data_IF_769858816520
#
_entry.id   IF_769858816520
#
_cell.length_a   1.000
_cell.length_b   1.000
_cell.length_c   1.000
_cell.angle_alpha   90.00
_cell.angle_beta   90.00
_cell.angle_gamma   90.00
#
_symmetry.space_group_name_H-M   'P 1'
#
loop_
_entity.id
_entity.type
_entity.pdbx_description
1 polymer ?
#
# COMPACT_ATOMS: atom_id res chain seq x y z
N UNK A 1 -39.11 24.92 22.42
CA UNK A 1 -38.11 23.51 22.24
C UNK A 1 -38.40 22.92 21.19
N UNK A 2 -37.82 22.76 20.22
CA UNK A 2 -37.45 22.17 18.85
C UNK A 2 -36.40 20.55 19.07
N UNK A 3 -37.19 19.73 19.06
CA UNK A 3 -36.22 18.25 18.59
C UNK A 3 -35.44 18.46 17.42
N UNK A 4 -34.56 18.35 17.74
CA UNK A 4 -33.22 17.98 16.47
C UNK A 4 -33.05 16.75 16.51
N UNK A 5 -33.93 15.48 15.22
CA UNK A 5 -33.65 13.90 15.34
C UNK A 5 -32.05 13.71 14.94
N UNK A 6 -31.20 13.42 15.55
CA UNK A 6 -29.99 12.97 14.67
C UNK A 6 -30.05 11.57 14.16
N UNK A 7 -30.30 11.48 12.48
CA UNK A 7 -30.66 10.38 12.07
C UNK A 7 -29.17 9.87 11.73
N UNK A 8 -28.93 8.45 12.26
CA UNK A 8 -27.67 7.72 12.44
C UNK A 8 -28.15 7.17 11.26
N UNK A 9 -26.77 7.06 10.32
CA UNK A 9 -26.92 6.61 9.15
C UNK A 9 -25.83 5.73 9.58
N UNK A 10 -26.07 4.53 10.04
CA UNK A 10 -25.59 3.27 9.53
C UNK A 10 -24.70 3.30 7.89
N UNK A 11 -23.24 3.45 8.52
CA UNK A 11 -22.68 2.99 7.60
C UNK A 11 -21.98 1.51 7.00
N UNK A 12 -22.62 1.09 5.86
CA UNK A 12 -22.27 -0.17 5.68
C UNK A 12 -20.93 -0.50 5.69
N UNK A 13 -20.16 -1.41 5.70
CA UNK A 13 -18.57 -1.88 5.55
C UNK A 13 -18.30 -1.83 3.58
N UNK A 14 -17.93 -0.69 3.21
CA UNK A 14 -17.62 -0.74 1.89
C UNK A 14 -16.51 -1.95 1.24
N UNK A 15 -17.25 -2.84 1.47
CA UNK A 15 -16.44 -4.40 0.21
C UNK A 15 -15.57 -3.20 -0.85
N UNK A 16 -14.81 -3.38 -0.96
CA UNK A 16 -13.91 -2.60 -2.64
C UNK A 16 -14.12 -3.47 -3.00
N UNK A 17 -15.20 -3.67 -4.15
CA UNK A 17 -15.49 -4.41 -5.28
C UNK A 17 -14.20 -4.43 -6.15
N UNK A 18 -13.83 -5.86 -6.72
CA UNK A 18 -12.73 -6.15 -7.63
C UNK A 18 -13.10 -5.21 -9.26
N UNK A 19 -14.10 -4.84 -9.81
CA UNK A 19 -14.23 -3.65 -10.70
C UNK A 19 -13.20 -2.52 -10.13
N UNK A 20 -13.06 -2.09 -9.30
CA UNK A 20 -12.69 -1.01 -9.12
C UNK A 20 -10.74 -1.17 -9.12
N UNK A 21 -10.28 -2.36 -8.54
CA UNK A 21 -9.14 -2.65 -9.04
C UNK A 21 -8.63 -2.77 -10.84
N UNK A 22 -9.88 -3.31 -11.41
CA UNK A 22 -9.61 -3.40 -12.93
C UNK A 22 -9.68 -2.06 -13.70
N UNK A 23 -10.56 -1.41 -13.17
CA UNK A 23 -10.35 0.12 -13.66
C UNK A 23 -9.20 0.61 -13.00
N UNK A 24 -8.61 0.76 -11.96
CA UNK A 24 -7.07 0.87 -11.85
C UNK A 24 -5.81 0.65 -12.76
N UNK A 25 -5.86 -0.93 -13.39
CA UNK A 25 -5.41 -1.27 -14.42
C UNK A 25 -5.40 -1.02 -15.55
N UNK A 26 -6.38 -0.18 -16.12
CA UNK A 26 -7.23 0.00 -17.30
C UNK A 26 -6.24 1.77 -17.78
N UNK A 27 -6.46 2.32 -16.98
CA UNK A 27 -5.88 3.89 -17.00
C UNK A 27 -4.80 4.09 -16.85
N UNK A 28 -3.95 3.38 -16.34
CA UNK A 28 -2.31 3.67 -16.47
C UNK A 28 -1.37 3.11 -18.08
N UNK A 29 -2.12 2.41 -18.64
CA UNK A 29 -1.51 1.92 -19.86
C UNK A 29 -2.17 2.25 -21.04
N UNK A 30 -2.89 3.32 -21.50
CA UNK A 30 -3.69 3.78 -22.21
C UNK A 30 -3.72 4.76 -22.74
N UNK A 31 -3.03 5.99 -21.77
CA UNK A 31 -2.89 7.16 -21.96
C UNK A 31 -1.27 7.92 -23.00
N UNK A 32 -0.82 6.51 -23.81
CA UNK A 32 0.26 7.05 -24.65
C UNK A 32 -0.12 6.11 -25.83
N UNK A 33 -0.47 6.97 -26.88
CA UNK A 33 -1.41 6.29 -28.08
C UNK A 33 -0.38 6.60 -29.07
N UNK A 34 0.74 5.72 -28.96
CA UNK A 34 2.00 4.80 -29.92
C UNK A 34 2.25 4.24 -30.46
N UNK A 35 1.31 2.55 -29.77
CA UNK A 35 1.82 1.42 -30.53
C UNK A 35 -0.39 0.47 -30.21
N UNK A 36 -0.25 0.22 -31.77
CA UNK A 36 -1.10 -0.70 -32.10
C UNK A 36 -0.54 -1.99 -31.14
N UNK A 37 -2.10 -2.73 -30.15
CA UNK A 37 -2.10 -4.17 -29.82
C UNK A 37 -1.47 -4.97 -30.46
N UNK A 38 -1.29 -4.84 -31.34
CA UNK A 38 -0.26 -6.22 -32.13
C UNK A 38 1.35 -5.94 -31.95
N UNK A 39 1.51 -4.69 -31.80
CA UNK A 39 3.06 -4.66 -30.98
C UNK A 39 3.25 -4.67 -29.28
N UNK A 40 2.44 -5.00 -28.85
CA UNK A 40 2.19 -4.66 -27.71
C UNK A 40 2.95 -6.65 -27.35
N UNK A 41 2.65 -7.54 -28.00
CA UNK A 41 3.21 -8.78 -27.60
C UNK A 41 3.98 -9.15 -28.12
N UNK A 42 4.79 -8.42 -29.22
CA UNK A 42 6.10 -8.50 -29.70
C UNK A 42 6.84 -8.41 -28.93
N UNK A 43 6.73 -7.05 -28.49
CA UNK A 43 7.45 -6.20 -27.48
C UNK A 43 8.06 -6.56 -25.95
N UNK A 44 6.53 -7.20 -25.16
CA UNK A 44 7.00 -8.21 -24.28
C UNK A 44 7.64 -9.43 -24.26
N UNK A 45 7.45 -9.96 -25.67
CA UNK A 45 8.01 -11.31 -26.08
C UNK A 45 9.62 -10.95 -26.05
N UNK A 46 9.94 -9.90 -26.65
CA UNK A 46 11.60 -9.36 -26.70
C UNK A 46 11.85 -8.92 -25.37
N UNK A 47 11.10 -8.49 -24.28
CA UNK A 47 11.86 -7.96 -23.00
C UNK A 47 11.78 -9.54 -22.24
N UNK A 48 11.35 -10.01 -22.07
CA UNK A 48 11.41 -11.60 -21.87
C UNK A 48 12.69 -12.39 -22.00
N UNK A 49 13.18 -12.18 -23.72
CA UNK A 49 14.41 -12.98 -23.93
C UNK A 49 15.16 -12.30 -23.20
N UNK A 50 15.33 -11.28 -22.67
CA UNK A 50 16.79 -10.86 -22.04
C UNK A 50 16.83 -11.29 -20.84
N UNK A 51 15.95 -11.73 -19.87
CA UNK A 51 15.58 -12.51 -18.86
C UNK A 51 16.81 -13.53 -18.78
N UNK A 52 17.54 -13.22 -17.61
CA UNK A 52 18.56 -15.01 -17.51
C UNK A 52 18.08 -15.41 -16.38
N UNK A 53 18.13 -16.40 -16.47
CA UNK A 53 17.50 -17.94 -15.65
C UNK A 53 18.57 -18.98 -15.35
N UNK A 54 18.41 -19.24 -14.00
CA UNK A 54 19.68 -19.89 -13.42
C UNK A 54 19.68 -21.37 -13.94
N UNK A 55 20.79 -22.22 -13.81
CA UNK A 55 20.61 -24.05 -14.57
C UNK A 55 19.56 -24.56 -14.86
N UNK A 56 18.67 -24.09 -13.44
CA UNK A 56 17.39 -25.04 -13.44
C UNK A 56 16.60 -24.26 -13.94
N UNK A 57 16.42 -22.78 -14.85
CA UNK A 57 15.83 -22.38 -15.55
C UNK A 57 14.48 -21.83 -14.75
N UNK A 58 15.27 -21.23 -13.61
CA UNK A 58 14.40 -20.55 -12.65
C UNK A 58 15.07 -19.22 -12.72
N UNK A 59 14.20 -18.15 -12.00
CA UNK A 59 14.49 -16.62 -11.61
C UNK A 59 14.27 -16.34 -10.39
N UNK A 60 15.08 -15.70 -9.72
CA UNK A 60 14.47 -14.90 -8.26
C UNK A 60 12.92 -13.85 -8.47
N UNK A 61 12.23 -14.16 -7.56
CA UNK A 61 11.06 -13.16 -7.76
C UNK A 61 10.94 -12.20 -6.09
N UNK A 62 11.19 -11.17 -5.43
CA UNK A 62 11.29 -10.56 -4.65
C UNK A 62 9.56 -9.98 -4.82
N UNK A 63 8.61 -10.50 -4.33
CA UNK A 63 7.18 -9.57 -4.14
C UNK A 63 7.11 -8.51 -3.17
N UNK A 64 6.95 -7.32 -3.41
CA UNK A 64 6.66 -6.40 -3.03
C UNK A 64 4.85 -5.60 -2.76
N UNK A 65 4.62 -5.23 -1.49
CA UNK A 65 3.20 -4.73 -1.68
C UNK A 65 3.74 -3.36 -2.54
N UNK A 66 2.29 -2.97 -3.17
CA UNK A 66 2.64 -1.87 -4.10
C UNK A 66 2.44 -0.22 -3.30
N UNK A 67 1.96 -0.21 -2.35
CA UNK A 67 1.42 0.83 -1.22
C UNK A 67 2.43 0.89 0.18
N UNK A 68 3.04 0.00 0.71
CA UNK A 68 3.86 -0.12 1.76
C UNK A 68 5.62 -0.28 1.63
N UNK A 69 5.65 -0.57 0.11
CA UNK A 69 6.36 -1.06 -0.54
C UNK A 69 7.76 -2.20 0.49
N UNK A 70 6.65 -3.12 1.59
CA UNK A 70 7.15 -4.39 2.52
C UNK A 70 7.45 -5.49 1.42
N UNK A 71 8.49 -5.84 1.73
CA UNK A 71 9.00 -7.71 0.91
C UNK A 71 7.61 -8.09 1.93
N UNK A 72 6.78 -8.75 0.69
CA UNK A 72 5.97 -9.84 1.28
C UNK A 72 6.38 -11.30 1.20
N UNK A 73 7.23 -11.58 0.25
CA UNK A 73 7.67 -13.05 0.37
C UNK A 73 9.26 -12.80 -1.22
N UNK A 74 9.32 -14.00 -1.02
CA UNK A 74 11.02 -14.46 -2.10
C UNK A 74 10.40 -15.26 -2.63
N UNK A 75 9.66 -15.91 -4.16
CA UNK A 75 10.07 -16.60 -4.61
C UNK A 75 10.72 -16.91 -5.89
N UNK A 76 10.33 -18.44 -6.62
CA UNK A 76 10.67 -18.48 -7.75
C UNK A 76 9.98 -18.34 -8.95
N UNK A 77 10.60 -18.03 -9.99
CA UNK A 77 9.39 -18.47 -11.34
C UNK A 77 10.38 -19.22 -12.47
N UNK A 78 10.02 -19.74 -13.74
CA UNK A 78 10.25 -20.09 -14.97
C UNK A 78 9.40 -19.08 -15.65
N UNK A 79 10.06 -19.63 -17.56
CA UNK A 79 9.40 -18.95 -18.17
C UNK A 79 8.17 -18.68 -18.28
N UNK A 80 7.27 -20.01 -17.69
CA UNK A 80 5.68 -20.52 -18.02
C UNK A 80 5.50 -20.02 -16.81
N UNK A 81 5.49 -19.45 -15.91
CA UNK A 81 4.49 -19.16 -15.17
C UNK A 81 4.71 -17.55 -14.60
N UNK A 82 5.72 -17.37 -15.53
CA UNK A 82 5.91 -15.50 -15.89
C UNK A 82 5.21 -15.00 -16.56
N UNK A 83 4.85 -15.78 -18.30
CA UNK A 83 3.70 -15.55 -18.87
C UNK A 83 2.25 -15.92 -18.47
N UNK A 84 2.40 -16.82 -17.56
CA UNK A 84 0.87 -16.73 -16.92
C UNK A 84 0.88 -15.83 -16.05
N UNK A 85 1.73 -15.32 -15.10
CA UNK A 85 1.57 -14.02 -14.76
C UNK A 85 1.18 -12.41 -15.32
N UNK A 86 1.53 -12.61 -16.58
CA UNK A 86 1.26 -11.76 -17.52
C UNK A 86 0.11 -11.34 -18.04
N UNK A 87 -0.06 -12.71 -18.33
CA UNK A 87 -1.56 -13.13 -19.06
C UNK A 87 -2.67 -12.67 -17.87
N UNK A 88 -2.87 -13.17 -16.79
CA UNK A 88 -3.42 -13.42 -15.57
C UNK A 88 -3.42 -11.97 -14.78
N UNK A 89 -2.57 -11.27 -15.03
CA UNK A 89 -2.13 -10.11 -13.92
C UNK A 89 -2.14 -10.37 -12.36
N UNK A 90 -1.88 -11.91 -11.90
CA UNK A 90 -1.97 -12.34 -10.88
C UNK A 90 -0.68 -13.53 -10.49
N UNK A 91 -0.25 -12.97 -9.63
CA UNK A 91 1.13 -13.78 -9.40
C UNK A 91 1.27 -15.10 -9.56
N UNK A 92 2.10 -15.87 -10.22
CA UNK A 92 2.42 -17.61 -10.56
C UNK A 92 3.85 -17.66 -10.16
N UNK A 93 4.37 -18.71 -9.45
CA UNK A 93 5.68 -19.35 -8.99
C UNK A 93 6.15 -20.70 -9.79
N UNK A 94 6.86 -21.00 -9.50
CA UNK A 94 7.09 -22.32 -10.05
C UNK A 94 7.94 -22.81 -8.37
N UNK A 95 7.26 -23.78 -7.86
CA UNK A 95 7.72 -24.39 -6.73
C UNK A 95 8.84 -25.68 -6.68
N UNK A 96 9.84 -25.05 -6.13
CA UNK A 96 10.67 -25.70 -6.60
C UNK A 96 10.87 -27.61 -5.28
N UNK A 97 10.33 -27.39 -4.24
CA UNK A 97 10.50 -28.66 -3.87
C UNK A 97 8.75 -29.90 -4.45
N UNK A 98 7.91 -28.95 -5.18
CA UNK A 98 6.29 -29.45 -5.65
C UNK A 98 7.22 -29.82 -7.25
N UNK A 99 7.70 -28.98 -7.84
CA UNK A 99 7.86 -29.29 -9.06
C UNK A 99 7.12 -28.82 -10.00
N UNK A 100 6.28 -28.13 -9.62
CA UNK A 100 5.01 -27.35 -9.94
C UNK A 100 4.94 -25.47 -9.90
N UNK A 101 4.12 -25.82 -10.65
CA UNK A 101 3.31 -24.26 -11.25
C UNK A 101 2.25 -23.96 -9.91
N UNK A 102 2.59 -22.69 -9.34
CA UNK A 102 1.56 -22.42 -7.92
C UNK A 102 0.90 -21.25 -8.53
N UNK A 103 -0.25 -20.73 -8.49
CA UNK A 103 -0.99 -19.28 -8.71
C UNK A 103 -1.61 -19.16 -6.94
N UNK A 104 -0.31 -18.08 -6.53
CA UNK A 104 -0.57 -17.48 -4.95
C UNK A 104 -2.10 -17.24 -5.53
N UNK A 105 -2.88 -17.81 -4.35
CA UNK A 105 -4.09 -17.14 -4.05
C UNK A 105 -5.00 -18.79 -4.42
N UNK A 106 -4.83 -19.22 -4.83
CA UNK A 106 -5.62 -20.40 -5.47
C UNK A 106 -6.61 -21.33 -4.51
N UNK A 107 -5.92 -21.32 -3.17
CA UNK A 107 -6.35 -21.86 -2.08
C UNK A 107 -7.03 -20.94 -1.21
N UNK A 108 -6.70 -20.08 -0.86
CA UNK A 108 -6.61 -19.10 0.13
C UNK A 108 -7.66 -17.96 0.05
N UNK A 109 -7.75 -17.91 -1.37
CA UNK A 109 -8.39 -16.65 -1.88
C UNK A 109 -7.50 -15.33 -1.69
N UNK A 110 -6.40 -15.01 -0.97
CA UNK A 110 -5.60 -14.02 -1.15
C UNK A 110 -4.49 -13.91 -2.18
N UNK A 111 -5.42 -13.27 -3.29
CA UNK A 111 -4.27 -13.35 -4.43
C UNK A 111 -3.89 -12.05 -4.44
N UNK A 112 -2.33 -11.82 -5.53
CA UNK A 112 -1.85 -10.94 -5.68
C UNK A 112 -1.86 -9.70 -7.11
N UNK A 113 -2.50 -8.83 -6.75
CA UNK A 113 -2.27 -8.75 -8.69
C UNK A 113 -1.47 -7.41 -9.10
N UNK A 114 -0.76 -7.76 -9.96
CA UNK A 114 0.61 -7.32 -10.31
C UNK A 114 0.27 -5.74 -10.50
N UNK A 115 0.85 -5.07 -10.13
CA UNK A 115 0.89 -3.24 -10.70
C UNK A 115 2.32 -3.62 -11.48
N UNK A 116 3.54 -4.49 -10.92
CA UNK A 116 4.70 -4.08 -12.15
C UNK A 116 5.69 -5.14 -12.25
N UNK A 117 6.64 -5.66 -12.88
CA UNK A 117 7.14 -6.54 -12.57
C UNK A 117 8.78 -5.98 -13.36
N UNK A 118 9.91 -5.58 -12.72
CA UNK A 118 10.82 -4.70 -12.83
C UNK A 118 12.19 -6.25 -12.67
N UNK A 119 12.59 -6.15 -14.05
CA UNK A 119 14.04 -6.88 -13.73
C UNK A 119 14.95 -5.81 -13.62
N UNK A 120 16.03 -6.37 -12.62
CA UNK A 120 17.39 -6.09 -12.11
C UNK A 120 18.65 -5.89 -13.48
N UNK A 121 19.60 -4.98 -13.18
CA UNK A 121 20.49 -4.26 -14.67
C UNK A 121 21.13 -6.00 -14.91
N UNK A 122 21.42 -7.03 -14.38
CA UNK A 122 21.39 -7.55 -15.54
C UNK A 122 20.66 -8.74 -16.02
N UNK A 123 19.46 -8.69 -15.38
CA UNK A 123 18.26 -9.61 -15.89
C UNK A 123 18.00 -11.11 -15.47
N UNK A 124 18.56 -11.07 -13.85
CA UNK A 124 18.68 -12.56 -13.23
C UNK A 124 17.83 -12.29 -12.20
N UNK A 125 17.14 -11.42 -12.02
CA UNK A 125 16.31 -11.04 -10.53
C UNK A 125 14.98 -10.33 -10.80
N UNK A 126 14.36 -10.59 -10.33
CA UNK A 126 12.78 -9.92 -10.63
C UNK A 126 12.22 -8.86 -9.14
N UNK A 127 11.99 -7.78 -9.14
CA UNK A 127 10.74 -7.19 -8.24
C UNK A 127 9.11 -7.57 -9.17
N UNK A 128 8.71 -8.05 -7.91
CA UNK A 128 7.12 -7.69 -8.55
C UNK A 128 6.03 -7.00 -7.36
N UNK A 129 5.98 -5.76 -7.63
CA UNK A 129 4.98 -4.99 -6.86
C UNK A 129 3.36 -5.43 -7.46
N UNK A 130 2.47 -5.72 -6.20
CA UNK A 130 1.66 -6.62 -6.23
C UNK A 130 0.51 -5.39 -4.97
N UNK A 131 -0.71 -5.57 -5.51
CA UNK A 131 -1.68 -4.87 -4.65
C UNK A 131 -2.62 -6.74 -4.06
N UNK A 132 -2.49 -6.60 -2.90
CA UNK A 132 -2.87 -8.25 -2.56
C UNK A 132 -4.48 -8.08 -1.95
N UNK A 133 -5.34 -9.39 -1.95
CA UNK A 133 -6.50 -8.91 -1.15
C UNK A 133 -6.72 -9.34 0.07
N UNK A 134 -5.50 -10.02 0.92
CA UNK A 134 -5.40 -10.49 2.37
C UNK A 134 -4.01 -10.45 2.26
N UNK A 135 -3.68 -11.60 3.56
CA UNK A 135 -1.86 -11.73 4.18
C UNK A 135 -1.76 -13.07 3.07
N UNK A 136 -0.40 -12.15 3.18
CA UNK A 136 1.00 -12.88 1.94
C UNK A 136 0.82 -14.05 2.74
N UNK A 137 1.30 -14.26 3.87
CA UNK A 137 1.73 -15.64 4.45
C UNK A 137 0.95 -16.64 4.44
N UNK A 138 1.15 -18.10 4.67
CA UNK A 138 -0.09 -19.03 4.84
C UNK A 138 -0.75 -19.02 6.48
N UNK A 139 1.00 -18.34 7.23
CA UNK A 139 0.61 -18.22 8.43
C UNK A 139 -0.55 -17.32 9.33
N UNK A 140 -1.14 -15.96 8.17
CA UNK A 140 -1.53 -15.29 8.20
C UNK A 140 -1.24 -13.83 8.62
N UNK A 141 0.18 -14.23 8.22
CA UNK A 141 0.87 -12.66 8.79
C UNK A 141 0.61 -12.06 7.14
N UNK A 142 0.92 -10.57 7.35
CA UNK A 142 1.22 -9.48 6.48
C UNK A 142 2.39 -9.77 5.22
N UNK A 143 3.32 -10.39 6.33
CA UNK A 143 4.50 -10.85 4.63
C UNK A 143 5.31 -11.91 5.73
N UNK A 144 6.08 -12.75 4.34
CA UNK A 144 6.43 -13.85 5.16
C UNK A 144 8.15 -14.16 5.92
N UNK A 145 8.34 -12.59 6.02
CA UNK A 145 9.09 -12.20 6.85
C UNK A 145 8.66 -11.45 8.10
N UNK A 146 8.91 -12.23 9.22
CA UNK A 146 8.34 -11.97 10.25
C UNK A 146 9.66 -12.21 12.04
N UNK A 147 10.77 -12.95 11.15
CA UNK A 147 11.33 -13.33 12.11
C UNK A 147 13.25 -12.17 11.73
N UNK A 148 13.13 -11.17 12.82
CA UNK A 148 14.39 -10.54 12.26
C UNK A 148 15.35 -11.14 13.75
N UNK A 149 16.59 -11.45 12.42
CA UNK A 149 17.95 -12.02 12.98
C UNK A 149 19.28 -11.65 13.81
N UNK A 150 18.75 -10.27 13.30
CA UNK A 150 19.65 -8.27 13.56
C UNK A 150 18.71 -7.42 13.47
N UNK A 151 18.96 -6.73 14.22
CA UNK A 151 18.78 -5.10 14.39
C UNK A 151 19.46 -3.76 15.12
N UNK A 152 20.18 -3.45 14.35
CA UNK A 152 20.94 -1.89 14.27
C UNK A 152 20.04 -0.96 15.39
N UNK A 153 20.38 -1.81 16.76
CA UNK A 153 19.58 -0.01 17.76
C UNK A 153 20.53 1.06 17.57
N UNK A 154 21.17 1.38 16.74
CA UNK A 154 21.96 2.56 16.34
C UNK A 154 21.59 3.36 15.50
N UNK A 155 20.32 2.88 14.43
CA UNK A 155 20.07 3.59 13.09
C UNK A 155 19.02 3.03 13.17
N UNK A 156 18.00 4.57 13.52
CA UNK A 156 16.43 4.12 13.12
C UNK A 156 15.93 4.00 11.91
N UNK A 157 15.78 3.07 11.42
CA UNK A 157 14.27 2.80 10.33
C UNK A 157 13.18 3.46 10.57
N UNK A 158 12.94 4.65 10.27
CA UNK A 158 11.87 5.71 10.69
C UNK A 158 10.61 5.10 9.34
N UNK A 159 9.65 4.82 9.33
CA UNK A 159 8.84 4.64 8.62
C UNK A 159 7.51 4.87 8.94
N UNK A 160 6.60 5.39 8.31
CA UNK A 160 5.21 5.90 8.82
C UNK A 160 4.28 4.70 9.08
N UNK A 161 4.81 3.47 8.80
CA UNK A 161 4.16 2.20 8.74
C UNK A 161 4.67 1.97 10.22
N UNK A 162 5.50 1.77 10.76
CA UNK A 162 5.97 1.66 11.61
C UNK A 162 5.64 2.52 13.01
N UNK A 163 5.38 3.63 12.73
CA UNK A 163 5.04 4.81 13.37
C UNK A 163 3.31 4.74 14.21
N UNK A 164 2.46 4.31 12.63
CA UNK A 164 1.47 3.76 12.70
C UNK A 164 0.99 2.41 13.68
N UNK A 165 1.64 1.37 13.44
CA UNK A 165 1.96 -0.05 14.31
C UNK A 165 2.18 0.16 15.53
N UNK A 166 2.97 0.98 16.37
CA UNK A 166 3.58 2.04 17.47
C UNK A 166 2.59 2.39 17.92
N UNK A 167 1.52 3.56 17.40
CA UNK A 167 0.13 4.07 17.67
C UNK A 167 -1.00 3.36 18.05
N UNK A 168 -1.48 2.38 16.77
CA UNK A 168 -2.15 1.58 17.26
C UNK A 168 -1.56 0.32 18.28
N UNK A 169 -0.85 -0.18 18.24
CA UNK A 169 -0.43 -0.46 19.67
C UNK A 169 -0.72 0.05 21.13
N UNK A 170 -0.37 1.60 21.04
CA UNK A 170 -1.10 1.96 22.64
C UNK A 170 -2.31 2.06 22.72
N UNK A 171 -3.00 2.26 21.81
CA UNK A 171 -4.30 1.81 21.85
C UNK A 171 -4.83 0.31 22.18
N UNK A 172 -4.13 -0.63 21.71
CA UNK A 172 -4.15 -2.09 22.68
C UNK A 172 -4.21 -2.34 23.77
N UNK A 173 -2.46 -1.88 24.12
CA UNK A 173 -2.03 -2.31 25.39
C UNK A 173 -1.48 -0.84 25.63
N UNK A 174 -2.39 0.33 26.75
CA UNK A 174 -2.05 1.80 26.46
C UNK A 174 -0.72 1.62 27.69
N UNK A 175 0.40 2.74 27.74
CA UNK A 175 1.54 2.55 28.43
C UNK A 175 1.31 3.81 29.35
N UNK A 176 1.18 3.85 30.18
CA UNK A 176 1.37 5.07 31.36
C UNK A 176 2.32 5.97 31.07
N UNK A 177 1.93 7.16 31.24
CA UNK A 177 3.02 8.50 30.76
C UNK A 177 3.16 8.80 28.92
N UNK A 178 2.55 7.76 28.52
CA UNK A 178 2.48 7.97 26.90
C UNK A 178 1.36 8.87 26.31
N UNK A 179 1.73 9.60 25.83
CA UNK A 179 0.92 11.07 24.93
C UNK A 179 -0.30 10.20 24.46
N UNK A 180 0.03 9.12 23.47
CA UNK A 180 -0.70 8.55 22.72
C UNK A 180 -2.00 7.65 23.28
N UNK A 181 -1.47 6.99 24.40
CA UNK A 181 -2.26 6.38 25.33
C UNK A 181 -3.05 7.58 26.07
N UNK A 182 -2.80 8.55 26.23
CA UNK A 182 -3.26 9.77 27.27
C UNK A 182 -4.78 10.09 25.96
N UNK A 183 -4.10 10.24 24.29
CA UNK A 183 -5.37 10.89 23.59
C UNK A 183 -6.37 9.54 23.53
N UNK A 184 -6.07 8.64 23.07
CA UNK A 184 -7.53 7.31 23.35
C UNK A 184 -7.86 7.49 24.64
N UNK A 185 -7.39 7.55 25.48
CA UNK A 185 -9.02 7.57 27.14
C UNK A 185 -9.09 8.72 26.73
N UNK A 186 -8.60 10.02 26.25
CA UNK A 186 -9.97 10.95 26.05
C UNK A 186 -11.11 10.87 24.68
N UNK A 187 -10.69 9.89 24.24
CA UNK A 187 -11.47 9.64 23.11
C UNK A 187 -11.54 10.58 21.81
N UNK A 188 -11.85 10.19 20.95
CA UNK A 188 -12.38 11.02 19.24
C UNK A 188 -12.22 12.26 19.60
N UNK A 189 -13.23 12.37 20.66
CA UNK A 189 -13.16 14.36 20.20
C UNK A 189 -11.97 15.43 20.72
N UNK A 190 -11.17 15.06 21.67
CA UNK A 190 -10.11 15.26 21.48
C UNK A 190 -8.83 15.15 20.88
N UNK A 191 -8.65 13.88 20.17
CA UNK A 191 -8.06 13.63 18.92
C UNK A 191 -8.53 14.51 17.59
N UNK A 192 -9.75 14.84 17.57
CA UNK A 192 -10.31 15.80 16.64
C UNK A 192 -9.84 16.96 16.98
N UNK A 193 -10.09 17.23 18.21
CA UNK A 193 -9.64 19.03 18.63
C UNK A 193 -7.80 18.98 18.34
N UNK A 194 -7.21 18.21 18.28
CA UNK A 194 -5.73 18.25 18.10
C UNK A 194 -6.33 18.19 16.37
N UNK A 195 -5.95 17.61 15.94
CA UNK A 195 -6.11 17.35 14.14
C UNK A 195 -6.21 18.87 13.59
N UNK A 196 -7.56 19.80 14.65
CA UNK A 196 -8.10 20.88 13.94
C UNK A 196 -7.22 21.68 14.40
N UNK A 197 -6.54 21.64 15.64
CA UNK A 197 -5.32 22.66 16.02
C UNK A 197 -3.79 22.54 15.10
N UNK A 198 -3.68 21.40 15.17
CA UNK A 198 -2.30 21.39 14.26
C UNK A 198 -2.17 21.62 12.48
N UNK A 199 -3.75 21.16 11.78
CA UNK A 199 -4.35 22.52 11.34
C UNK A 199 -3.97 23.39 10.94
N UNK A 200 -4.27 24.40 11.93
CA UNK A 200 -4.68 25.81 12.01
C UNK A 200 -3.14 26.33 12.00
N UNK A 201 -2.37 25.97 12.68
CA UNK A 201 -0.86 25.86 13.07
C UNK A 201 0.31 25.95 11.79
N UNK A 202 -0.12 24.96 10.85
CA UNK A 202 0.43 24.47 9.70
C UNK A 202 0.23 25.71 8.87
N UNK A 203 -0.98 26.34 8.58
CA UNK A 203 -1.59 27.60 7.69
C UNK A 203 -0.61 28.77 8.36
N UNK A 204 -0.41 28.98 9.82
CA UNK A 204 0.21 30.11 10.44
C UNK A 204 1.74 29.58 9.93
N UNK A 205 2.20 28.77 10.61
CA UNK A 205 3.75 28.48 9.76
C UNK A 205 4.16 29.09 8.59
N UNK A 206 3.40 28.20 7.76
CA UNK A 206 3.65 28.14 6.25
C UNK A 206 3.08 29.92 5.92
N UNK A 207 2.29 30.72 5.93
CA UNK A 207 2.25 31.30 5.82
C UNK A 207 2.92 33.15 6.43
N UNK A 208 3.61 32.23 7.76
CA UNK A 208 4.48 33.34 8.16
C UNK A 208 6.07 33.10 7.37
N UNK A 209 5.84 32.05 6.57
CA UNK A 209 7.10 31.75 6.09
C UNK A 209 8.18 31.10 6.61
N UNK A 210 8.12 30.76 7.80
CA UNK A 210 9.04 29.97 7.96
C UNK A 210 8.97 28.25 7.74
N UNK A 211 10.30 28.07 7.48
CA UNK A 211 10.29 26.92 7.34
C UNK A 211 10.11 25.60 7.92
N UNK A 212 11.04 25.87 8.66
CA UNK A 212 11.37 24.95 10.30
C UNK A 212 10.31 24.86 10.99
N UNK A 213 9.38 26.04 11.34
CA UNK A 213 8.36 25.69 11.81
C UNK A 213 7.52 24.98 11.29
N UNK A 214 7.11 25.32 9.79
CA UNK A 214 6.39 24.38 8.94
C UNK A 214 6.52 22.81 8.88
N UNK A 215 7.84 23.14 9.07
CA UNK A 215 8.03 21.33 8.76
C UNK A 215 7.70 21.07 10.52
N UNK A 216 8.25 21.42 11.32
CA UNK A 216 7.42 20.96 12.71
C UNK A 216 6.02 20.31 12.72
N UNK A 217 4.75 21.83 12.46
CA UNK A 217 3.51 21.60 12.61
C UNK A 217 2.76 20.49 11.10
N UNK A 218 3.65 20.30 10.01
CA UNK A 218 3.54 19.08 9.28
C UNK A 218 3.69 18.31 9.95
N UNK A 219 4.65 17.64 10.85
CA UNK A 219 4.26 16.55 11.32
C UNK A 219 3.57 16.10 12.78
N UNK A 220 3.70 17.11 13.47
CA UNK A 220 2.49 17.01 14.21
C UNK A 220 1.44 16.78 13.81
N UNK A 221 0.31 17.44 12.24
CA UNK A 221 -0.29 16.65 11.91
C UNK A 221 -0.35 15.48 11.12
N UNK A 222 0.83 15.12 11.03
CA UNK A 222 0.58 13.96 10.03
C UNK A 222 0.59 12.98 11.72
N UNK A 223 1.45 12.98 12.52
CA UNK A 223 1.11 12.45 13.64
C UNK A 223 -0.69 11.98 14.34
N UNK A 224 -1.11 13.30 14.49
CA UNK A 224 -2.32 12.88 14.93
C UNK A 224 -3.31 12.87 14.12
N UNK A 225 -2.67 12.85 12.51
CA UNK A 225 -3.89 12.12 11.54
C UNK A 225 -3.46 10.48 11.76
N UNK A 226 -2.27 9.86 12.34
CA UNK A 226 -2.20 8.65 11.99
C UNK A 226 -2.97 8.18 13.58
N UNK A 227 -3.63 8.89 14.84
CA UNK A 227 -3.79 8.64 15.15
C UNK A 227 -5.31 8.68 15.71
N UNK A 228 -5.63 9.11 14.49
CA UNK A 228 -7.03 9.42 14.26
C UNK A 228 -7.39 8.14 13.58
N UNK A 229 -6.49 7.88 12.37
CA UNK A 229 -7.22 7.02 11.80
C UNK A 229 -6.61 5.53 12.50
N UNK A 230 -5.96 5.08 13.35
CA UNK A 230 -5.70 4.30 14.48
C UNK A 230 -7.53 4.10 15.20
N UNK A 231 -7.49 5.34 15.52
CA UNK A 231 -9.26 5.31 16.00
C UNK A 231 -10.18 5.50 15.36
N UNK A 232 -10.25 5.39 13.95
CA UNK A 232 -11.46 5.14 13.13
C UNK A 232 -11.36 3.42 12.80
N UNK A 233 -10.25 2.92 12.88
CA UNK A 233 -9.71 1.68 12.35
C UNK A 233 -9.46 1.53 10.52
N UNK A 234 -8.94 2.75 9.57
CA UNK A 234 -8.42 3.19 9.11
C UNK A 234 -6.67 3.12 8.85
N UNK A 235 -6.24 2.43 7.79
CA UNK A 235 -4.82 1.89 8.08
C UNK A 235 -4.10 2.94 6.82
N UNK A 236 -3.28 3.23 7.09
CA UNK A 236 -2.34 3.98 6.14
C UNK A 236 -2.40 3.56 4.36
N UNK A 237 -2.30 2.21 4.44
CA UNK A 237 -2.85 1.87 3.02
C UNK A 237 -4.14 1.94 2.53
N UNK A 238 -5.11 2.20 3.38
CA UNK A 238 -6.65 2.82 3.09
C UNK A 238 -6.33 4.21 2.29
N UNK A 239 -5.41 5.08 2.87
CA UNK A 239 -5.35 6.59 2.27
C UNK A 239 -4.73 6.58 1.64
N UNK A 240 -3.57 5.80 1.10
CA UNK A 240 -2.84 5.53 -0.48
C UNK A 240 -3.47 5.27 -1.16
N UNK A 241 -4.23 4.04 -0.97
CA UNK A 241 -5.27 3.62 -1.98
C UNK A 241 -6.68 4.54 -2.73
N UNK A 242 -6.82 5.14 -1.86
CA UNK A 242 -7.79 6.32 -1.59
C UNK A 242 -7.05 7.59 -2.57
N UNK A 243 -5.94 7.67 -2.60
CA UNK A 243 -4.87 8.87 -3.04
C UNK A 243 -4.45 8.35 -4.38
N UNK A 244 -4.23 7.10 -4.74
CA UNK A 244 -4.01 6.33 -6.00
C UNK A 244 -5.05 6.45 -6.74
N UNK A 245 -6.81 5.83 -6.09
CA UNK A 245 -7.17 6.17 -7.08
C UNK A 245 -8.22 7.57 -7.71
N UNK A 246 -7.37 8.70 -7.15
CA UNK A 246 -7.71 10.15 -7.37
C UNK A 246 -6.51 10.41 -8.36
N UNK A 247 -5.60 10.14 -8.02
CA UNK A 247 -4.33 10.36 -9.29
C UNK A 247 -4.96 10.85 -10.67
N UNK A 248 -5.54 12.07 -10.57
CA UNK A 248 -5.61 12.51 -12.15
C UNK A 248 -4.87 13.68 -11.94
N UNK A 249 -3.53 14.15 -12.38
CA UNK A 249 -3.17 15.61 -11.53
C UNK A 249 -3.18 16.86 -13.32
N UNK A 250 -3.99 16.26 -13.75
CA UNK A 250 -4.14 17.13 -15.21
C UNK A 250 -5.18 17.71 -15.65
N UNK A 251 -6.18 17.03 -14.39
CA UNK A 251 -8.30 17.58 -14.72
C UNK A 251 -8.40 18.04 -13.59
N UNK A 252 -8.22 19.73 -13.16
CA UNK A 252 -8.96 20.36 -12.24
C UNK A 252 -10.50 20.11 -12.50
N UNK A 253 -11.17 18.64 -12.22
CA UNK A 253 -12.20 18.75 -12.08
C UNK A 253 -12.93 18.72 -10.90
N UNK A 254 -13.63 20.00 -10.05
CA UNK A 254 -14.51 20.14 -9.33
C UNK A 254 -14.20 20.78 -8.29
N UNK A 255 -13.89 22.03 -8.31
CA UNK A 255 -14.02 22.93 -7.65
C UNK A 255 -15.42 23.87 -7.96
N UNK A 256 -16.11 23.59 -9.07
CA UNK A 256 -17.46 24.09 -9.38
C UNK A 256 -18.45 23.43 -8.92
N UNK A 257 -18.59 22.17 -8.30
CA UNK A 257 -19.94 21.85 -8.22
C UNK A 257 -20.51 21.73 -6.56
N UNK A 258 -19.86 22.68 -5.78
CA UNK A 258 -19.68 22.79 -4.56
C UNK A 258 -20.62 24.19 -4.22
N UNK A 259 -20.89 24.71 -5.70
CA UNK A 259 -22.13 26.13 -5.04
C UNK A 259 -23.79 25.40 -5.23
#
# INVERSE_FOLDING_TARGET
MRHIAVRIIKLRPFAVRPESVAAYCRVNLIGCGILPRKYYGDFMKLELDKLVFDKDGLIPAVVQDAYSKKVLTVAYMNRESLEISLKRKLTCFYSRSRKKLWLKGETSGNFQHIVSITADCDYDSLVIEVVKDGPACHLGTDSCFTNTLFENEDISDFSTDALYDLIKGRKESPKEGSYTSYLFEKGIDKILKKVGEECTEVVIAAKGGDREETIFELADLAYHALVLMAECGITPNDVKAQLASRHVVDKKVKQEKMQ
#
